data_IF_383375540306
#
_entry.id   IF_383375540306
#
_cell.length_a   1.000
_cell.length_b   1.000
_cell.length_c   1.000
_cell.angle_alpha   90.00
_cell.angle_beta   90.00
_cell.angle_gamma   90.00
#
_symmetry.space_group_name_H-M   'P 1'
#
loop_
_entity.id
_entity.type
_entity.pdbx_description
1 polymer ?
#
# COMPACT_ATOMS: atom_id res chain seq x y z
N UNK A 1 -6.67 -8.39 -6.77
CA UNK A 1 -7.20 -7.35 -5.65
C UNK A 1 -8.31 -7.08 -4.80
N UNK A 2 -8.63 -6.90 -3.91
CA UNK A 2 -9.96 -6.91 -3.42
C UNK A 2 -10.67 -5.86 -4.20
N UNK A 3 -12.19 -6.27 -4.26
CA UNK A 3 -13.10 -5.33 -5.29
C UNK A 3 -13.57 -4.41 -4.11
N UNK A 4 -13.34 -3.76 -2.93
CA UNK A 4 -13.44 -2.96 -1.88
C UNK A 4 -13.44 -1.47 -2.67
N UNK A 5 -12.55 -1.81 -3.71
CA UNK A 5 -12.36 0.17 -4.08
C UNK A 5 -13.30 0.18 -5.46
N UNK A 6 -13.68 -0.93 -6.29
CA UNK A 6 -14.31 -0.68 -7.11
C UNK A 6 -15.84 -0.26 -7.27
N UNK A 7 -16.70 -0.11 -5.88
CA UNK A 7 -17.90 -0.06 -5.89
C UNK A 7 -17.73 1.57 -4.77
N UNK A 8 -16.43 2.15 -5.16
CA UNK A 8 -16.47 3.15 -3.98
C UNK A 8 -17.01 3.37 -2.96
N UNK A 9 -17.12 2.52 -1.87
CA UNK A 9 -18.36 2.26 -1.14
C UNK A 9 -17.72 3.75 -0.13
N UNK A 10 -19.24 4.06 0.15
CA UNK A 10 -19.03 5.59 1.13
C UNK A 10 -18.43 5.42 2.50
N UNK A 11 -17.41 5.69 3.14
CA UNK A 11 -16.84 5.69 4.28
C UNK A 11 -15.55 4.32 4.32
N UNK A 12 -15.34 4.03 3.24
CA UNK A 12 -14.28 3.37 2.62
C UNK A 12 -12.44 4.07 2.96
N UNK A 13 -11.97 3.79 3.71
CA UNK A 13 -10.47 4.34 4.26
C UNK A 13 -9.70 4.26 2.94
N UNK A 14 -10.00 3.21 2.65
CA UNK A 14 -9.28 2.93 0.83
C UNK A 14 -9.45 3.87 -0.35
N UNK A 15 -10.55 4.30 -0.16
CA UNK A 15 -11.17 5.20 -1.50
C UNK A 15 -10.97 6.35 -1.00
N UNK A 16 -11.18 7.09 0.27
CA UNK A 16 -10.67 8.32 0.94
C UNK A 16 -8.92 8.72 0.60
N UNK A 17 -8.11 7.48 1.31
CA UNK A 17 -6.93 7.60 0.66
C UNK A 17 -6.48 7.60 -1.12
N UNK A 18 -7.34 6.75 -1.73
CA UNK A 18 -7.10 7.16 -3.48
C UNK A 18 -7.46 8.56 -3.83
N UNK A 19 -8.74 9.15 -2.89
CA UNK A 19 -8.66 10.22 -3.71
C UNK A 19 -7.88 11.84 -3.52
N UNK A 20 -7.02 11.34 -1.82
CA UNK A 20 -5.40 12.33 -1.96
C UNK A 20 -4.69 11.95 -3.19
N UNK A 21 -5.06 11.56 -3.88
CA UNK A 21 -3.79 11.45 -4.84
C UNK A 21 -2.45 10.90 -4.73
N UNK A 22 -1.51 10.66 -5.66
CA UNK A 22 0.05 9.93 -6.16
C UNK A 22 0.42 10.53 -5.11
N UNK A 23 0.45 11.44 -4.16
CA UNK A 23 1.27 12.06 -3.33
C UNK A 23 1.32 11.93 -2.26
N UNK A 24 0.37 11.74 -1.63
CA UNK A 24 -0.48 11.23 -0.44
C UNK A 24 0.26 9.89 -0.04
N UNK A 25 -0.25 9.59 -1.37
CA UNK A 25 0.08 7.32 -1.35
C UNK A 25 1.52 7.30 -1.20
N UNK A 26 2.52 8.49 -2.33
CA UNK A 26 3.85 7.76 -1.92
C UNK A 26 4.51 8.35 -0.64
N UNK A 27 4.09 9.22 -0.12
CA UNK A 27 4.67 9.40 1.58
C UNK A 27 4.44 8.40 2.48
N UNK A 28 2.90 7.95 2.10
CA UNK A 28 2.70 6.61 3.23
C UNK A 28 3.46 5.54 2.64
N UNK A 29 3.83 5.23 1.36
CA UNK A 29 4.68 4.17 0.80
C UNK A 29 6.44 4.37 1.47
N UNK A 30 6.61 5.30 1.27
CA UNK A 30 7.72 5.38 1.88
C UNK A 30 8.17 5.70 3.52
N UNK A 31 6.89 5.91 4.36
CA UNK A 31 6.66 5.75 5.50
C UNK A 31 6.88 4.25 5.85
N UNK A 32 6.15 3.62 5.56
CA UNK A 32 6.01 2.36 5.81
C UNK A 32 7.29 1.24 5.27
N UNK A 33 7.97 2.11 4.37
CA UNK A 33 8.98 1.38 4.01
C UNK A 33 10.14 1.51 4.97
N UNK A 34 10.10 2.69 5.40
CA UNK A 34 10.99 3.30 6.94
C UNK A 34 10.72 1.80 7.78
N UNK A 35 9.28 2.48 8.39
CA UNK A 35 8.92 1.44 9.83
C UNK A 35 8.70 -0.10 9.51
N UNK A 36 8.54 -0.27 8.34
CA UNK A 36 9.23 -2.02 7.80
C UNK A 36 10.25 -2.12 8.36
N UNK A 37 11.33 -1.58 8.04
CA UNK A 37 12.66 -1.87 7.79
C UNK A 37 13.31 -1.55 9.36
N UNK A 38 12.70 -0.77 9.92
CA UNK A 38 12.88 -0.63 11.71
C UNK A 38 12.67 -1.59 12.77
N UNK A 39 11.44 -1.43 11.88
CA UNK A 39 10.75 -3.36 12.48
C UNK A 39 11.44 -4.73 12.49
N UNK A 40 11.72 -4.85 11.21
CA UNK A 40 12.44 -5.97 10.98
C UNK A 40 14.15 -5.84 12.03
N UNK A 41 14.60 -4.66 11.76
CA UNK A 41 15.95 -4.27 12.55
C UNK A 41 15.90 -4.80 14.06
N UNK A 42 14.57 -3.97 14.57
CA UNK A 42 14.74 -3.96 16.17
C UNK A 42 13.57 -4.63 16.70
N UNK A 43 12.21 -4.95 16.26
CA UNK A 43 10.79 -5.10 16.87
C UNK A 43 10.90 -6.47 16.82
N UNK A 44 11.00 -7.06 15.97
CA UNK A 44 10.96 -8.56 15.40
C UNK A 44 9.88 -8.91 14.81
N UNK A 45 9.57 -10.44 14.66
CA UNK A 45 8.38 -10.98 13.24
C UNK A 45 7.52 -10.58 13.12
N UNK A 46 6.50 -10.19 14.30
CA UNK A 46 5.17 -10.19 14.08
C UNK A 46 5.21 -8.62 14.00
N UNK A 47 5.89 -7.57 14.59
CA UNK A 47 5.96 -6.66 14.16
C UNK A 47 6.45 -5.86 12.12
N UNK A 48 7.39 -6.35 12.45
CA UNK A 48 8.15 -7.00 10.80
C UNK A 48 6.84 -7.41 9.86
N UNK A 49 6.28 -8.46 10.15
CA UNK A 49 5.04 -8.83 9.11
C UNK A 49 3.72 -7.51 9.11
N UNK A 50 3.19 -6.68 10.30
CA UNK A 50 2.49 -6.10 10.11
C UNK A 50 3.04 -4.59 9.21
N UNK A 51 4.06 -4.38 9.31
CA UNK A 51 4.34 -3.01 8.90
C UNK A 51 4.68 -3.58 7.54
N UNK A 52 5.34 -4.66 6.74
CA UNK A 52 5.27 -5.34 5.71
C UNK A 52 4.06 -5.66 5.24
N UNK A 53 3.09 -6.02 5.68
CA UNK A 53 1.40 -5.60 5.21
C UNK A 53 0.83 -4.39 5.09
N UNK A 54 1.16 -3.20 5.54
CA UNK A 54 0.49 -2.34 5.48
C UNK A 54 1.85 -1.31 4.17
N UNK A 55 2.70 -1.76 3.88
CA UNK A 55 3.26 -1.45 3.01
C UNK A 55 2.90 -2.17 1.49
N UNK A 56 2.58 -3.26 1.67
CA UNK A 56 2.08 -4.13 0.86
C UNK A 56 0.74 -3.16 0.21
N UNK A 57 -0.15 -3.10 1.09
CA UNK A 57 -1.45 -1.95 1.12
C UNK A 57 -1.21 -1.18 0.33
N UNK A 58 -0.52 0.02 0.71
CA UNK A 58 -0.22 1.16 -0.04
C UNK A 58 0.78 1.40 -1.18
N UNK A 59 1.64 0.36 -1.50
CA UNK A 59 2.06 -0.41 -3.19
C UNK A 59 1.06 -0.71 -3.67
N UNK A 60 -0.25 -1.31 -3.64
CA UNK A 60 -1.51 -1.54 -3.80
C UNK A 60 -2.31 -0.50 -4.70
N UNK A 61 -2.53 0.42 -3.59
CA UNK A 61 -3.04 1.73 -3.66
C UNK A 61 -2.43 2.58 -4.70
N UNK A 62 -1.12 2.61 -4.39
CA UNK A 62 -0.64 3.51 -5.65
C UNK A 62 -0.44 2.47 -7.08
N UNK A 63 -0.40 1.55 -7.21
CA UNK A 63 -0.98 0.35 -8.14
C UNK A 63 -2.18 0.59 -8.93
N UNK A 64 -3.62 0.91 -8.04
CA UNK A 64 -4.70 1.20 -8.18
C UNK A 64 -4.83 2.67 -8.70
N UNK A 65 -4.22 3.74 -8.22
CA UNK A 65 -3.59 5.19 -8.54
C UNK A 65 -3.07 5.47 -9.90
N UNK A 66 -2.20 4.54 -10.32
CA UNK A 66 -1.90 4.08 -11.26
C UNK A 66 -1.91 3.59 -12.95
N UNK A 67 -3.37 3.07 -11.98
CA UNK A 67 -4.18 2.01 -13.34
C UNK A 67 -3.32 0.63 -13.79
N UNK A 68 -2.02 0.08 -12.94
CA UNK A 68 -1.47 -0.58 -13.00
C UNK A 68 -1.97 -2.33 -12.58
N UNK A 69 -1.94 -2.89 -13.02
CA UNK A 69 -2.61 -4.89 -13.18
C UNK A 69 -0.97 -5.15 -11.76
N UNK A 70 -1.34 -6.51 -11.28
CA UNK A 70 -0.32 -7.33 -10.84
C UNK A 70 0.57 -7.73 -12.08
N UNK A 71 0.07 -8.18 -13.07
CA UNK A 71 0.85 -8.36 -14.27
C UNK A 71 1.87 -7.72 -15.02
N UNK A 72 1.55 -6.35 -14.68
CA UNK A 72 2.26 -5.24 -15.40
C UNK A 72 3.67 -5.32 -14.25
N UNK A 73 3.47 -5.48 -13.03
CA UNK A 73 4.45 -5.22 -11.91
C UNK A 73 5.25 -6.28 -11.87
N UNK A 74 5.11 -7.70 -12.23
CA UNK A 74 5.34 -8.71 -12.32
C UNK A 74 6.36 -9.17 -13.35
N UNK A 75 5.90 -8.45 -14.40
CA UNK A 75 6.24 -8.37 -16.08
C UNK A 75 8.32 -8.01 -15.47
N UNK A 76 8.37 -7.21 -14.63
CA UNK A 76 9.93 -6.76 -14.29
C UNK A 76 10.46 -7.74 -13.28
N UNK A 77 10.05 -8.92 -12.70
CA UNK A 77 10.73 -9.82 -12.14
C UNK A 77 11.13 -10.86 -12.74
#
# INVERSE_FOLDING_TARGET
MSRKWQDRSPGSGTVAALDQGVHHLGKKLVEEAAEAWMAAEHEGRDRAAEELSQLLYWSQLMMISLGLSLDDVYSHL
#
